data_IF_481830046722
#
_entry.id   IF_481830046722
#
_cell.length_a   1.000
_cell.length_b   1.000
_cell.length_c   1.000
_cell.angle_alpha   90.00
_cell.angle_beta   90.00
_cell.angle_gamma   90.00
#
_symmetry.space_group_name_H-M   'P 1'
#
loop_
_entity.id
_entity.type
_entity.pdbx_description
1 polymer ?
#
# COMPACT_ATOMS: atom_id res chain seq x y z
N UNK A 1 0.37 47.15 -40.92
CA UNK A 1 0.50 46.58 -39.38
C UNK A 1 1.69 46.90 -39.08
N UNK A 2 1.94 47.53 -37.82
CA UNK A 2 3.33 47.38 -37.28
C UNK A 2 3.64 46.57 -36.62
N UNK A 3 5.22 45.82 -36.95
CA UNK A 3 5.73 45.00 -36.42
C UNK A 3 5.97 44.93 -35.12
N UNK A 4 5.64 46.27 -34.40
CA UNK A 4 5.90 46.72 -32.54
C UNK A 4 4.59 45.98 -32.31
N UNK A 5 3.77 45.90 -32.53
CA UNK A 5 2.28 45.54 -31.86
C UNK A 5 2.03 44.14 -31.38
N UNK A 6 3.12 42.97 -32.48
CA UNK A 6 2.65 41.58 -32.16
C UNK A 6 4.05 41.49 -30.81
N UNK A 7 4.72 42.12 -30.38
CA UNK A 7 5.75 41.95 -29.25
C UNK A 7 5.30 42.42 -27.92
N UNK A 8 4.45 43.16 -28.19
CA UNK A 8 3.51 43.69 -27.12
C UNK A 8 2.47 42.51 -26.36
N UNK A 9 1.80 41.88 -27.31
CA UNK A 9 0.95 40.80 -26.96
C UNK A 9 1.57 39.36 -26.80
N UNK A 10 2.94 39.22 -27.28
CA UNK A 10 3.29 38.00 -26.89
C UNK A 10 3.93 38.49 -25.59
N UNK A 11 4.50 39.07 -24.75
CA UNK A 11 4.97 39.83 -23.84
C UNK A 11 3.78 39.73 -23.05
N UNK A 12 2.49 40.21 -22.83
CA UNK A 12 1.42 39.90 -21.81
C UNK A 12 0.72 38.92 -21.65
N UNK A 13 1.12 37.72 -22.97
CA UNK A 13 0.31 36.44 -22.90
C UNK A 13 1.16 35.22 -21.95
N UNK A 14 2.51 35.66 -21.70
CA UNK A 14 3.57 35.39 -20.75
C UNK A 14 3.48 35.70 -18.81
N UNK A 15 3.01 37.18 -18.76
CA UNK A 15 2.93 37.08 -17.49
C UNK A 15 1.66 37.27 -16.78
N UNK A 16 0.54 36.81 -17.62
CA UNK A 16 -0.70 35.98 -17.48
C UNK A 16 -0.55 34.55 -17.29
N UNK A 17 0.51 33.95 -18.10
CA UNK A 17 0.09 32.75 -17.59
C UNK A 17 0.84 31.96 -16.22
N UNK A 18 1.77 32.97 -15.67
CA UNK A 18 2.47 32.29 -14.48
C UNK A 18 1.72 32.75 -13.43
N UNK A 19 1.33 34.07 -13.60
CA UNK A 19 -0.56 33.98 -11.62
C UNK A 19 -1.08 33.16 -11.58
N UNK A 20 -1.09 32.19 -12.51
CA UNK A 20 -2.24 30.88 -11.85
C UNK A 20 -2.33 29.88 -11.40
N UNK A 21 -0.81 29.86 -10.99
CA UNK A 21 0.43 28.22 -9.93
C UNK A 21 0.00 29.14 -8.78
N UNK A 22 -0.12 30.36 -8.37
CA UNK A 22 0.57 30.37 -6.74
C UNK A 22 -0.78 30.36 -5.84
N UNK A 23 -1.58 30.72 -6.48
CA UNK A 23 -2.69 30.44 -5.00
C UNK A 23 -3.84 29.24 -5.84
N UNK A 24 -4.13 28.12 -5.44
CA UNK A 24 -4.80 27.13 -5.32
C UNK A 24 -4.31 26.65 -4.58
N UNK A 25 -5.12 26.69 -2.64
CA UNK A 25 -5.21 26.18 -1.37
C UNK A 25 -6.00 25.11 -1.90
N UNK A 26 -5.60 23.66 -1.48
CA UNK A 26 -6.60 22.94 -0.74
C UNK A 26 -7.89 22.95 -1.38
N UNK A 27 -8.21 22.65 -2.24
CA UNK A 27 -9.90 21.95 -2.04
C UNK A 27 -10.04 20.98 -3.44
N UNK A 28 -10.15 19.89 -2.17
CA UNK A 28 -10.84 18.49 -2.44
C UNK A 28 -11.79 18.44 -3.67
N UNK A 29 -11.99 18.04 -4.89
CA UNK A 29 -12.84 17.31 -5.28
C UNK A 29 -12.44 16.73 -6.59
N UNK A 30 -12.80 15.49 -6.85
CA UNK A 30 -12.97 14.94 -7.97
C UNK A 30 -11.60 14.47 -9.06
N UNK A 31 -11.24 13.35 -9.27
CA UNK A 31 -10.33 13.03 -10.13
C UNK A 31 -11.03 11.48 -9.92
N UNK A 32 -12.05 10.84 -10.37
CA UNK A 32 -12.21 9.21 -10.47
C UNK A 32 -10.98 8.84 -11.01
N UNK A 33 -10.30 8.11 -10.45
CA UNK A 33 -9.22 6.79 -10.30
C UNK A 33 -8.33 6.22 -9.30
N UNK A 34 -8.68 5.27 -8.69
CA UNK A 34 -8.44 3.99 -8.05
C UNK A 34 -7.23 4.64 -6.91
N UNK A 35 -7.85 4.22 -5.54
CA UNK A 35 -6.80 3.52 -4.42
C UNK A 35 -5.27 4.29 -4.03
N UNK A 36 -5.52 5.40 -3.41
CA UNK A 36 -4.23 6.03 -2.51
C UNK A 36 -5.20 6.37 -1.47
N UNK A 37 -5.52 5.49 -0.43
CA UNK A 37 -5.49 6.23 1.04
C UNK A 37 -4.31 6.35 1.65
N UNK A 38 -3.58 6.98 1.87
CA UNK A 38 -2.53 7.90 2.95
C UNK A 38 -2.87 7.52 3.83
N UNK A 39 -2.50 6.31 4.96
CA UNK A 39 -2.81 6.50 6.66
C UNK A 39 -1.47 6.78 7.52
N UNK A 40 -1.36 8.12 7.59
CA UNK A 40 -0.57 8.40 8.94
C UNK A 40 -1.50 8.06 10.30
N UNK A 41 -1.00 7.11 10.77
CA UNK A 41 -1.02 7.06 12.41
C UNK A 41 -0.24 7.99 12.89
N UNK A 42 -0.47 8.92 13.54
CA UNK A 42 0.61 10.05 14.63
C UNK A 42 0.79 8.59 15.21
N UNK A 43 2.03 8.42 15.36
CA UNK A 43 2.82 7.77 16.59
C UNK A 43 3.44 8.94 17.24
N UNK A 44 2.73 9.01 18.23
CA UNK A 44 2.86 9.71 19.35
C UNK A 44 2.30 9.08 20.79
N UNK A 45 3.40 8.98 21.42
CA UNK A 45 3.33 8.45 22.87
C UNK A 45 1.77 8.71 23.55
N UNK A 46 0.68 7.44 23.57
CA UNK A 46 -0.49 7.72 24.35
C UNK A 46 -0.87 6.18 24.37
N UNK A 47 -1.03 5.70 25.62
CA UNK A 47 -2.33 4.59 25.86
C UNK A 47 -3.50 4.79 25.48
N UNK A 48 -4.09 4.74 24.44
CA UNK A 48 -5.52 4.65 23.74
C UNK A 48 -5.50 3.00 23.37
N UNK A 49 -6.85 3.11 24.31
CA UNK A 49 -7.08 1.12 24.15
C UNK A 49 -7.98 0.90 23.05
N UNK A 50 -7.50 -0.45 22.81
CA UNK A 50 -7.46 -1.39 21.79
C UNK A 50 -8.85 -2.08 22.06
N UNK A 51 -9.82 -1.15 21.91
CA UNK A 51 -11.12 -1.78 21.56
C UNK A 51 -11.90 -1.47 19.79
N UNK A 52 -11.03 -1.21 19.01
CA UNK A 52 -11.65 -1.08 17.46
C UNK A 52 -11.01 -1.70 16.57
N UNK A 53 -9.90 -2.56 16.99
CA UNK A 53 -8.79 -3.46 16.01
C UNK A 53 -10.10 -3.76 14.53
N UNK A 54 -10.25 -3.32 13.87
CA UNK A 54 -10.84 -4.04 12.48
C UNK A 54 -10.23 -5.40 11.91
N UNK A 55 -10.75 -6.49 12.24
CA UNK A 55 -10.25 -7.80 11.67
C UNK A 55 -9.62 -7.88 10.34
N UNK A 56 -8.65 -8.08 10.30
CA UNK A 56 -8.11 -8.86 8.55
C UNK A 56 -9.05 -9.44 7.68
N UNK A 57 -9.26 -9.02 7.00
CA UNK A 57 -10.75 -9.89 5.99
C UNK A 57 -9.65 -10.68 4.85
N UNK A 58 -8.70 -10.14 4.15
CA UNK A 58 -7.90 -11.03 2.74
C UNK A 58 -6.38 -10.58 3.33
N UNK A 59 -5.57 -10.73 2.45
CA UNK A 59 -4.37 -10.24 2.20
C UNK A 59 -3.92 -10.52 0.59
N UNK A 60 -3.66 -9.21 0.12
CA UNK A 60 -3.41 -8.81 -1.15
C UNK A 60 -1.78 -9.05 -1.55
N UNK A 61 -1.14 -9.89 -2.33
CA UNK A 61 -0.12 -10.41 -2.62
C UNK A 61 -0.01 -10.05 -4.33
N UNK A 62 1.27 -9.33 -4.63
CA UNK A 62 1.57 -9.03 -5.68
C UNK A 62 1.98 -10.40 -6.21
N UNK A 63 1.48 -10.51 -8.02
CA UNK A 63 1.92 -11.85 -8.42
C UNK A 63 2.00 -11.50 -10.25
N UNK A 64 3.38 -10.96 -10.38
CA UNK A 64 3.66 -10.00 -11.45
C UNK A 64 2.77 -9.02 -11.94
N UNK A 65 1.99 -9.18 -13.12
CA UNK A 65 1.40 -8.00 -13.16
C UNK A 65 -0.26 -7.79 -12.39
N UNK A 66 -0.13 -8.89 -12.22
CA UNK A 66 -1.73 -9.52 -11.35
C UNK A 66 -1.76 -9.69 -9.93
N UNK A 67 -2.69 -9.66 -8.86
CA UNK A 67 -2.43 -9.89 -7.77
C UNK A 67 -3.30 -10.98 -6.89
N UNK A 68 -2.63 -11.98 -5.84
CA UNK A 68 -3.67 -13.06 -5.42
C UNK A 68 -4.23 -11.88 -3.98
N UNK A 69 -5.53 -12.69 -4.22
CA UNK A 69 -6.30 -12.04 -2.84
C UNK A 69 -6.78 -13.47 -2.10
N UNK A 70 -5.92 -13.20 -0.92
CA UNK A 70 -6.24 -14.38 -0.15
C UNK A 70 -6.87 -14.23 1.15
N UNK A 71 -8.48 -14.80 1.30
CA UNK A 71 -9.42 -15.02 2.34
C UNK A 71 -9.08 -15.37 3.46
N UNK A 72 -8.60 -14.28 4.99
CA UNK A 72 -8.28 -14.81 6.13
C UNK A 72 -9.25 -15.84 6.78
N UNK A 73 -10.24 -16.26 6.37
CA UNK A 73 -11.37 -17.10 7.05
C UNK A 73 -11.46 -18.45 6.19
N UNK A 74 -11.36 -18.39 5.27
CA UNK A 74 -11.51 -19.65 4.52
C UNK A 74 -10.09 -20.12 3.30
N UNK A 75 -9.45 -19.11 3.24
CA UNK A 75 -7.68 -19.47 2.74
C UNK A 75 -8.36 -19.93 1.13
N UNK A 76 -9.46 -19.35 0.96
CA UNK A 76 -9.72 -18.99 -1.13
C UNK A 76 -8.79 -17.94 -0.98
N UNK A 77 -8.31 -18.18 -2.57
CA UNK A 77 -7.29 -16.95 -3.30
C UNK A 77 -7.76 -17.12 -4.79
N UNK A 78 -8.08 -15.88 -4.47
CA UNK A 78 -8.49 -15.27 -5.90
C UNK A 78 -7.39 -14.57 -6.76
N UNK A 79 -7.37 -15.21 -8.01
CA UNK A 79 -6.31 -14.49 -8.65
C UNK A 79 -6.80 -13.23 -9.78
N UNK A 80 -6.60 -12.13 -9.41
CA UNK A 80 -7.00 -10.89 -10.10
C UNK A 80 -6.49 -10.48 -11.47
N UNK A 81 -6.54 -9.82 -12.37
CA UNK A 81 -5.63 -9.40 -13.23
C UNK A 81 -5.64 -7.63 -13.29
N UNK A 82 -5.08 -7.08 -13.81
CA UNK A 82 -4.57 -6.13 -13.93
C UNK A 82 -5.73 -4.53 -13.76
N UNK A 83 -6.46 -5.31 -14.42
CA UNK A 83 -7.94 -4.43 -14.42
C UNK A 83 -8.96 -5.06 -13.56
N UNK A 84 -8.31 -5.99 -12.32
CA UNK A 84 -9.11 -6.61 -11.30
C UNK A 84 -10.50 -7.29 -11.83
N UNK A 85 -10.26 -7.93 -12.84
CA UNK A 85 -11.08 -9.01 -13.04
C UNK A 85 -10.60 -10.60 -12.31
N UNK A 86 -11.49 -10.88 -12.05
CA UNK A 86 -11.15 -12.76 -11.58
C UNK A 86 -11.18 -13.38 -12.51
N UNK A 87 -9.48 -13.75 -12.89
CA UNK A 87 -9.36 -14.71 -13.61
C UNK A 87 -9.26 -16.19 -13.26
N UNK A 88 -8.79 -16.84 -12.25
CA UNK A 88 -8.79 -17.95 -11.22
C UNK A 88 -8.48 -18.15 -9.89
N UNK A 89 -9.23 -19.30 -9.19
CA UNK A 89 -9.40 -19.43 -8.28
C UNK A 89 -8.49 -19.99 -7.99
N UNK A 90 -8.24 -20.43 -6.74
CA UNK A 90 -6.73 -21.18 -6.16
C UNK A 90 -8.00 -21.55 -4.60
N UNK A 91 -6.97 -22.19 -3.69
CA UNK A 91 -7.39 -22.66 -2.10
C UNK A 91 -5.91 -22.98 -1.30
N UNK A 92 -6.17 -22.30 0.14
CA UNK A 92 -4.91 -23.07 0.38
C UNK A 92 -5.42 -24.14 1.38
N UNK A 93 -4.38 -24.87 1.56
CA UNK A 93 -4.37 -26.22 2.41
C UNK A 93 -5.16 -25.71 3.89
N UNK A 94 -5.26 -26.37 5.06
CA UNK A 94 -5.22 -26.36 5.98
C UNK A 94 -4.33 -25.66 7.24
N UNK A 95 -3.21 -26.43 6.37
CA UNK A 95 -2.07 -26.17 7.25
C UNK A 95 -1.40 -24.24 6.90
N UNK A 96 -1.84 -24.29 5.57
CA UNK A 96 -1.04 -22.82 5.19
C UNK A 96 -2.09 -21.90 5.61
N UNK A 97 -3.49 -21.98 5.62
CA UNK A 97 -4.37 -21.08 6.04
C UNK A 97 -4.29 -21.05 7.80
N UNK A 98 -3.85 -22.24 8.84
CA UNK A 98 -3.77 -22.55 10.13
C UNK A 98 -2.38 -21.13 9.89
N UNK A 99 -2.04 -21.77 9.65
CA UNK A 99 -0.33 -20.46 9.68
C UNK A 99 -0.41 -19.02 9.00
N UNK A 100 -1.75 -18.94 8.22
CA UNK A 100 -1.62 -17.49 7.56
C UNK A 100 -2.47 -16.80 8.68
N UNK A 101 -3.24 -17.28 9.82
CA UNK A 101 -4.48 -16.85 10.46
C UNK A 101 -3.53 -16.42 11.96
N UNK A 102 -2.70 -17.37 12.35
CA UNK A 102 -1.50 -16.94 13.14
C UNK A 102 -0.89 -15.64 13.24
N UNK A 103 -0.69 -15.30 11.70
CA UNK A 103 0.03 -14.00 11.69
C UNK A 103 -0.78 -12.99 11.22
N UNK A 104 -1.29 -12.89 10.90
CA UNK A 104 -3.04 -11.83 10.26
C UNK A 104 -3.27 -11.13 11.35
N UNK A 105 -2.58 -11.34 12.83
CA UNK A 105 -2.71 -10.88 14.21
C UNK A 105 -3.15 -9.34 14.29
N UNK A 106 -3.96 -8.41 14.30
CA UNK A 106 -3.98 -6.69 14.62
C UNK A 106 -2.41 -6.13 15.08
N UNK A 107 -2.26 -6.71 16.44
CA UNK A 107 -1.30 -7.07 17.34
C UNK A 107 0.40 -7.37 16.90
N UNK A 108 0.34 -8.18 15.76
CA UNK A 108 1.55 -8.40 15.38
C UNK A 108 2.41 -7.33 14.07
N UNK A 109 1.90 -6.45 13.95
CA UNK A 109 2.06 -5.16 13.27
C UNK A 109 3.36 -3.96 14.12
N UNK A 110 4.53 -3.91 13.56
CA UNK A 110 5.68 -2.77 14.14
C UNK A 110 5.78 -1.59 12.73
N UNK A 111 6.15 -0.82 13.38
CA UNK A 111 6.58 0.52 12.55
C UNK A 111 8.28 0.59 12.14
N UNK A 112 8.67 1.28 11.67
CA UNK A 112 10.09 1.68 11.62
C UNK A 112 10.41 1.99 12.92
N UNK A 113 11.79 1.46 13.58
CA UNK A 113 12.39 1.90 14.39
C UNK A 113 12.38 3.45 14.51
N UNK A 114 12.19 4.17 15.84
CA UNK A 114 12.40 5.52 16.01
C UNK A 114 14.16 6.32 15.59
N UNK A 115 14.02 7.14 14.50
CA UNK A 115 15.25 7.72 13.63
C UNK A 115 15.52 8.87 14.91
N UNK A 116 17.20 9.20 14.52
CA UNK A 116 17.68 10.16 15.38
C UNK A 116 17.64 11.52 14.28
N UNK A 117 16.74 12.36 14.77
CA UNK A 117 16.11 13.50 14.32
C UNK A 117 17.91 14.41 12.67
N UNK A 118 19.03 13.83 13.53
CA UNK A 118 20.17 14.76 12.45
C UNK A 118 20.33 14.02 11.28
N UNK A 119 19.52 12.49 10.93
CA UNK A 119 19.74 11.96 10.07
C UNK A 119 19.60 12.46 8.57
N UNK A 120 19.92 12.04 7.30
CA UNK A 120 19.96 12.89 6.14
C UNK A 120 19.51 11.43 5.40
N UNK A 121 18.34 11.25 4.76
CA UNK A 121 17.75 10.11 4.21
C UNK A 121 17.36 10.71 2.43
N UNK A 122 17.58 9.32 1.54
CA UNK A 122 17.30 9.57 0.32
C UNK A 122 15.98 8.87 0.28
N UNK A 123 15.55 9.56 -1.12
CA UNK A 123 14.31 9.09 -1.52
C UNK A 123 14.53 8.10 -2.51
N UNK A 124 14.14 6.93 -1.42
CA UNK A 124 13.91 5.89 -2.34
C UNK A 124 12.89 4.74 -1.74
N UNK A 125 12.05 4.48 -2.96
CA UNK A 125 11.16 3.96 -2.85
C UNK A 125 11.04 2.10 -2.90
N UNK A 126 10.57 1.55 -1.57
CA UNK A 126 10.40 0.40 -1.44
C UNK A 126 9.10 -0.26 -2.06
N UNK A 127 9.02 -1.35 -2.80
CA UNK A 127 7.32 -1.68 -2.67
C UNK A 127 7.06 -2.49 -1.42
N UNK A 128 6.02 -2.71 -0.89
CA UNK A 128 5.51 -3.59 0.02
C UNK A 128 5.27 -5.23 -0.46
N UNK A 129 5.55 -6.33 0.41
CA UNK A 129 5.41 -7.22 -0.52
C UNK A 129 3.96 -8.15 -0.24
N UNK A 130 3.45 -7.76 0.41
CA UNK A 130 2.12 -7.83 0.97
C UNK A 130 0.77 -7.02 1.42
N UNK A 131 -0.08 -6.78 1.51
CA UNK A 131 -1.19 -5.79 1.96
C UNK A 131 -2.37 -6.73 2.61
N UNK A 132 -2.16 -6.01 3.69
CA UNK A 132 -3.70 -6.78 4.50
C UNK A 132 -4.59 -5.71 4.68
N UNK A 133 -5.80 -6.11 4.04
CA UNK A 133 -7.26 -5.25 4.13
C UNK A 133 -7.90 -5.57 5.19
N UNK A 134 -8.51 -4.93 5.75
CA UNK A 134 -9.12 -4.67 7.26
C UNK A 134 -10.16 -3.91 6.73
N UNK A 135 -11.64 -4.54 6.14
CA UNK A 135 -12.84 -3.94 6.24
C UNK A 135 -12.25 -2.45 4.83
N UNK A 136 -12.55 -1.14 5.21
CA UNK A 136 -11.74 -0.55 3.80
C UNK A 136 -10.71 -0.09 3.74
N UNK A 137 -9.48 -0.46 4.68
CA UNK A 137 -8.17 0.21 5.13
C UNK A 137 -7.37 -0.71 4.54
N UNK A 138 -6.31 -0.71 3.99
CA UNK A 138 -5.63 -1.50 3.37
C UNK A 138 -4.36 -0.70 4.09
N UNK A 139 -3.13 -2.11 4.43
CA UNK A 139 -2.10 -1.08 4.91
C UNK A 139 -0.77 -2.42 4.15
N UNK A 140 0.09 -1.75 3.07
CA UNK A 140 0.85 -2.59 3.06
C UNK A 140 2.09 -2.69 3.66
N UNK A 141 2.73 -4.02 3.71
CA UNK A 141 3.69 -4.78 4.68
C UNK A 141 5.16 -4.56 3.88
N UNK A 142 6.11 -3.91 4.58
CA UNK A 142 7.17 -3.60 4.10
C UNK A 142 7.31 -2.18 2.96
N UNK A 143 6.41 -2.09 2.94
CA UNK A 143 6.81 -0.54 2.26
C UNK A 143 7.41 0.19 2.40
N UNK A 144 8.42 1.38 2.22
CA UNK A 144 9.07 2.23 2.29
C UNK A 144 8.98 3.62 1.80
N UNK A 145 9.06 4.61 2.13
CA UNK A 145 9.36 6.08 0.49
C UNK A 145 10.43 6.69 1.07
N UNK A 146 11.31 6.12 1.71
CA UNK A 146 12.79 6.81 1.57
C UNK A 146 13.96 5.11 2.66
N UNK A 147 15.03 6.19 2.27
CA UNK A 147 16.13 4.80 3.02
C UNK A 147 16.17 5.03 4.78
N UNK A 148 15.36 5.72 5.22
CA UNK A 148 15.45 5.59 6.59
C UNK A 148 14.26 4.75 7.00
N UNK A 149 13.08 4.71 6.51
CA UNK A 149 12.04 3.58 6.97
C UNK A 149 11.05 4.82 6.93
N UNK A 150 10.46 5.82 6.22
CA UNK A 150 9.24 6.31 6.95
C UNK A 150 8.14 5.80 5.89
N UNK A 151 7.10 5.61 6.67
CA UNK A 151 6.10 4.52 5.88
C UNK A 151 6.20 2.85 6.45
N UNK A 152 7.32 2.97 7.16
CA UNK A 152 7.27 1.25 7.12
C UNK A 152 6.49 0.86 8.09
N UNK A 153 5.85 0.07 7.82
CA UNK A 153 4.99 -1.37 8.86
C UNK A 153 5.22 -2.36 8.19
N UNK A 154 5.01 -3.52 8.91
CA UNK A 154 5.62 -4.81 9.01
C UNK A 154 4.98 -6.06 9.99
N UNK A 155 5.26 -7.09 9.60
CA UNK A 155 4.85 -7.99 11.46
C UNK A 155 6.05 -7.77 12.04
N UNK A 156 6.06 -8.40 13.41
CA UNK A 156 6.93 -8.04 14.33
C UNK A 156 8.04 -9.02 14.29
N UNK A 157 9.41 -8.97 14.61
CA UNK A 157 10.39 -9.74 15.00
C UNK A 157 10.13 -11.03 13.86
N UNK A 158 10.68 -12.00 14.30
CA UNK A 158 10.90 -13.18 12.82
C UNK A 158 9.49 -13.80 12.35
N UNK A 159 8.17 -13.59 13.25
CA UNK A 159 6.89 -13.53 12.29
C UNK A 159 6.52 -12.78 10.58
N UNK A 160 7.93 -11.74 10.52
CA UNK A 160 7.98 -11.59 9.25
C UNK A 160 8.77 -11.79 8.24
N UNK A 161 9.55 -12.73 9.01
CA UNK A 161 10.41 -13.74 8.05
C UNK A 161 10.09 -14.64 7.32
N UNK A 162 8.70 -15.06 8.59
CA UNK A 162 8.34 -16.70 8.15
C UNK A 162 7.29 -16.02 7.52
N UNK A 163 6.28 -15.15 7.54
CA UNK A 163 5.01 -14.96 6.85
C UNK A 163 5.67 -14.59 5.57
N UNK A 164 6.93 -13.84 5.12
CA UNK A 164 7.37 -13.66 3.41
C UNK A 164 7.64 -14.92 3.21
N UNK A 165 8.18 -16.16 3.82
CA UNK A 165 8.05 -17.62 3.35
C UNK A 165 6.79 -17.71 3.23
N UNK A 166 5.69 -18.02 3.50
CA UNK A 166 4.50 -18.08 2.93
C UNK A 166 3.59 -17.52 1.71
N UNK A 167 4.22 -15.84 1.60
CA UNK A 167 3.61 -15.60 0.56
C UNK A 167 4.56 -15.79 -0.38
N UNK A 168 6.06 -16.06 -0.33
CA UNK A 168 6.89 -16.81 -1.73
C UNK A 168 6.67 -18.15 -1.95
N UNK A 169 5.84 -19.10 -0.84
CA UNK A 169 5.44 -20.58 -1.03
C UNK A 169 4.08 -20.37 -2.06
N UNK A 170 2.60 -19.08 -2.02
CA UNK A 170 1.52 -18.74 -2.26
C UNK A 170 2.08 -18.29 -3.83
N UNK A 171 3.24 -17.39 -4.21
CA UNK A 171 3.22 -17.05 -5.11
C UNK A 171 3.79 -17.78 -6.21
N UNK A 172 4.50 -19.09 -5.28
CA UNK A 172 5.50 -19.90 -6.24
C UNK A 172 4.13 -21.26 -7.26
N UNK A 173 3.92 -21.14 -5.90
CA UNK A 173 2.69 -22.45 -6.06
C UNK A 173 1.48 -22.31 -6.47
N UNK A 174 1.01 -21.30 -6.56
CA UNK A 174 -0.46 -20.72 -6.45
C UNK A 174 -1.30 -21.83 -8.12
N UNK A 175 -0.56 -22.12 -9.12
CA UNK A 175 -1.51 -23.17 -10.02
C UNK A 175 -1.32 -24.49 -9.59
N UNK A 176 -0.94 -24.45 -8.41
CA UNK A 176 -0.51 -26.54 -8.11
C UNK A 176 -1.74 -26.34 -7.09
N UNK A 177 -2.22 -24.90 -6.25
CA UNK A 177 -3.26 -24.67 -5.05
C UNK A 177 -4.91 -24.76 -5.81
N UNK A 178 -5.21 -26.16 -5.28
CA UNK A 178 -6.67 -26.31 -6.23
C UNK A 178 -7.10 -26.38 -4.82
N UNK A 179 -8.71 -26.04 -5.04
CA UNK A 179 -10.05 -26.12 -4.19
C UNK A 179 -10.27 -27.74 -4.33
N UNK A 180 -10.54 -28.26 -3.08
CA UNK A 180 -11.22 -29.89 -3.19
C UNK A 180 -12.73 -29.60 -3.57
#
# INVERSE_FOLDING_TARGET
>A
MNKNWMVVIAGCCLILGFQNCSQSGLSQGDFASLDVHAVTPSVGSGEESSEDAQAITSVEIPFGQNKLRVQADSGRIDLFDSAGQLVEEGCLGSVELSELQSYIKPYNICGAPAQDADRVCAQTYTAGYASLVMGQQRMNLGEMFDSCGSGYKDLCGDQAQSFRGLVAYMQKNFYSLNCQ
#
